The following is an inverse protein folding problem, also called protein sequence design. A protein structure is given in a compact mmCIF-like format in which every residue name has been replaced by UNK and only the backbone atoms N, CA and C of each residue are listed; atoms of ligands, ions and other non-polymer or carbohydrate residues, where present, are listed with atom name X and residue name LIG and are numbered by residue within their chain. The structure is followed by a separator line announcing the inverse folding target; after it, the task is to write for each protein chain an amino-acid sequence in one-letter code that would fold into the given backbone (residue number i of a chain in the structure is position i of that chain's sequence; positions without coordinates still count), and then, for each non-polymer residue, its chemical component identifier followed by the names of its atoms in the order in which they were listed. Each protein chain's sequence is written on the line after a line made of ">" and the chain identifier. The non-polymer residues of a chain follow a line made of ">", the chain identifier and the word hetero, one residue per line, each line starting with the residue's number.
data_IF_523410707152
#
_entry.id   IF_523410707152
#
_cell.length_a   1.000
_cell.length_b   1.000
_cell.length_c   1.000
_cell.angle_alpha   90.00
_cell.angle_beta   90.00
_cell.angle_gamma   90.00
#
_symmetry.space_group_name_H-M   'P 1'
#
loop_
_entity.id
_entity.type
_entity.pdbx_description
1 polymer ?
#
# COMPACT_ATOMS: atom_id res chain seq x y z
N UNK A 1 -13.47 -20.40 3.82
CA UNK A 1 -12.14 -19.37 2.91
C UNK A 1 -10.80 -20.33 3.40
N UNK A 2 -9.83 -20.11 2.65
CA UNK A 2 -9.21 -21.29 2.66
C UNK A 2 -7.80 -20.26 2.35
N UNK A 3 -6.87 -19.51 3.24
CA UNK A 3 -5.79 -18.64 2.77
C UNK A 3 -4.64 -19.51 2.17
N UNK A 4 -4.08 -19.02 1.01
CA UNK A 4 -2.71 -19.69 0.09
C UNK A 4 -1.73 -19.25 1.63
N UNK A 5 -0.82 -20.66 0.82
CA UNK A 5 0.46 -20.23 2.41
C UNK A 5 1.53 -19.03 2.08
N UNK A 6 1.29 -17.99 2.97
CA UNK A 6 2.12 -17.22 2.91
C UNK A 6 3.83 -17.32 3.81
N UNK A 7 4.87 -17.32 2.58
CA UNK A 7 5.90 -17.88 1.80
C UNK A 7 7.10 -16.98 3.31
N UNK A 8 6.70 -15.33 2.77
CA UNK A 8 7.67 -14.85 3.56
C UNK A 8 7.31 -14.55 4.88
N UNK A 9 6.29 -14.73 5.12
CA UNK A 9 6.06 -14.49 6.71
C UNK A 9 6.51 -16.33 7.27
N UNK A 10 6.33 -16.95 6.54
CA UNK A 10 7.06 -18.75 7.32
C UNK A 10 8.22 -18.40 7.44
N UNK A 11 8.91 -17.81 6.47
CA UNK A 11 10.78 -17.74 6.01
C UNK A 11 11.00 -16.27 7.19
N UNK A 12 10.67 -15.33 7.03
CA UNK A 12 11.13 -14.73 8.34
C UNK A 12 10.76 -15.36 9.92
N UNK A 13 9.78 -16.03 10.04
CA UNK A 13 9.26 -16.93 11.57
C UNK A 13 10.33 -17.70 11.71
N UNK A 14 10.80 -18.01 10.66
CA UNK A 14 11.41 -19.63 10.62
C UNK A 14 13.31 -19.06 10.62
N UNK A 15 13.77 -18.03 10.08
CA UNK A 15 15.18 -17.63 9.81
C UNK A 15 15.11 -16.41 10.34
N UNK A 16 14.64 -15.13 10.86
CA UNK A 16 14.07 -14.22 11.45
C UNK A 16 15.88 -13.83 12.55
N UNK A 17 15.09 -14.90 13.44
CA UNK A 17 15.67 -15.12 14.67
C UNK A 17 16.85 -15.96 15.05
N UNK A 18 16.94 -16.52 13.93
CA UNK A 18 18.64 -17.18 13.89
C UNK A 18 19.55 -16.30 12.95
N UNK A 19 19.01 -15.38 12.44
CA UNK A 19 20.26 -14.55 11.14
C UNK A 19 21.07 -13.26 12.49
N UNK A 20 22.50 -13.90 12.12
CA UNK A 20 22.92 -12.42 12.52
C UNK A 20 23.04 -11.07 12.03
N UNK A 21 22.77 -11.26 10.78
CA UNK A 21 21.92 -9.76 10.13
C UNK A 21 21.25 -10.12 9.47
N UNK A 22 19.59 -9.64 9.94
CA UNK A 22 18.63 -10.22 9.05
C UNK A 22 18.30 -9.06 7.99
N UNK A 23 18.51 -9.57 6.72
CA UNK A 23 18.24 -8.56 5.60
C UNK A 23 16.92 -8.69 4.51
N UNK A 24 15.85 -9.53 5.53
CA UNK A 24 15.04 -10.50 4.81
C UNK A 24 13.47 -9.89 5.02
N UNK A 25 14.01 -8.03 5.32
CA UNK A 25 12.64 -7.64 6.05
C UNK A 25 13.17 -5.86 5.42
N UNK A 26 11.58 -5.91 4.74
CA UNK A 26 11.62 -4.63 4.00
C UNK A 26 11.02 -3.03 5.80
N UNK A 27 11.48 -3.39 6.45
CA UNK A 27 11.81 -2.90 8.05
C UNK A 27 12.50 -1.66 8.34
N UNK A 28 12.44 -0.17 8.60
CA UNK A 28 13.14 0.88 8.83
C UNK A 28 13.51 0.51 10.20
N UNK A 29 14.64 0.86 10.87
CA UNK A 29 14.96 1.17 12.49
C UNK A 29 13.62 1.66 13.27
N UNK A 30 13.10 1.28 13.98
CA UNK A 30 12.66 1.80 14.97
C UNK A 30 12.72 2.48 16.07
N UNK A 31 12.37 4.07 15.75
CA UNK A 31 12.42 4.84 17.18
C UNK A 31 11.82 4.65 18.33
N UNK A 32 12.27 4.48 19.05
CA UNK A 32 11.09 4.61 20.64
C UNK A 32 10.38 5.48 20.97
N UNK A 33 9.40 5.51 21.94
CA UNK A 33 8.15 6.27 21.69
C UNK A 33 8.73 7.73 22.52
N UNK A 34 9.49 7.45 23.31
CA UNK A 34 10.86 8.71 24.19
C UNK A 34 11.29 9.65 22.93
N UNK A 35 12.19 8.87 22.05
CA UNK A 35 12.43 9.73 20.65
C UNK A 35 11.27 9.90 19.97
N UNK A 36 9.77 9.77 19.52
CA UNK A 36 8.94 10.40 18.88
C UNK A 36 8.40 11.64 19.79
N UNK A 37 8.68 11.59 21.22
CA UNK A 37 7.42 12.63 21.67
C UNK A 37 8.56 13.50 22.49
N UNK A 38 9.96 13.52 22.12
CA UNK A 38 11.10 14.52 22.46
C UNK A 38 10.71 15.60 21.31
N UNK A 39 10.09 14.79 19.89
CA UNK A 39 10.07 16.33 18.79
C UNK A 39 8.48 16.63 19.02
N UNK A 40 7.87 16.32 19.82
CA UNK A 40 6.82 17.10 19.95
C UNK A 40 6.55 18.87 20.59
N UNK A 41 6.26 18.89 20.45
CA UNK A 41 5.65 20.94 20.87
C UNK A 41 5.45 20.65 22.46
N UNK A 42 4.66 21.66 23.13
CA UNK A 42 4.24 21.69 24.30
C UNK A 42 2.59 21.49 24.32
N UNK A 43 2.11 21.66 22.93
CA UNK A 43 0.29 21.20 22.99
C UNK A 43 0.65 20.25 22.57
N UNK A 44 1.39 19.46 21.44
CA UNK A 44 1.11 18.21 21.48
C UNK A 44 1.76 17.31 22.29
N UNK A 45 2.45 17.45 23.08
CA UNK A 45 3.02 16.48 24.28
C UNK A 45 1.35 16.89 25.52
N UNK A 46 0.89 17.89 25.73
CA UNK A 46 -0.56 17.97 26.17
C UNK A 46 -1.55 16.66 25.63
N UNK A 47 -1.57 17.19 24.57
CA UNK A 47 -2.44 16.27 23.54
C UNK A 47 -2.64 14.98 23.67
N UNK A 48 -1.41 14.24 24.10
CA UNK A 48 -0.68 13.43 23.87
C UNK A 48 -0.82 12.36 25.65
N UNK A 49 -1.17 13.80 26.68
CA UNK A 49 -1.29 13.32 28.25
C UNK A 49 -2.72 13.10 28.15
N UNK A 50 -3.60 14.37 27.58
CA UNK A 50 -4.72 14.04 27.43
C UNK A 50 -5.76 12.72 26.77
N UNK A 51 -4.68 12.42 26.08
CA UNK A 51 -5.65 11.31 25.00
C UNK A 51 -6.71 10.88 25.81
N UNK A 52 -8.28 10.24 25.26
CA UNK A 52 -8.75 9.77 25.90
C UNK A 52 -8.93 8.43 25.17
N UNK A 53 -8.85 7.84 25.83
CA UNK A 53 -8.94 5.55 25.26
C UNK A 53 -10.53 5.42 24.84
N UNK A 54 -11.24 6.57 24.91
CA UNK A 54 -12.68 6.16 24.48
C UNK A 54 -12.98 6.09 23.22
N UNK A 55 -14.24 5.83 22.92
CA UNK A 55 -14.59 5.32 21.54
C UNK A 55 -14.26 6.26 20.41
N UNK A 56 -13.36 6.56 19.19
CA UNK A 56 -13.45 6.99 18.11
C UNK A 56 -14.88 6.89 16.82
N UNK A 57 -14.38 7.81 15.92
CA UNK A 57 -14.87 7.65 14.93
C UNK A 57 -14.93 6.02 14.25
N UNK A 58 -15.54 5.55 13.59
CA UNK A 58 -15.35 4.10 12.83
C UNK A 58 -14.81 4.34 11.54
N UNK A 59 -14.47 5.17 10.76
CA UNK A 59 -13.46 5.57 9.90
C UNK A 59 -12.11 6.31 10.68
N UNK A 60 -11.93 6.10 11.90
CA UNK A 60 -10.68 6.60 12.87
C UNK A 60 -11.20 8.10 12.63
N UNK A 61 -10.12 8.60 14.10
CA UNK A 61 -10.05 10.27 14.75
C UNK A 61 -9.83 11.04 13.49
N UNK A 62 -10.60 12.05 13.25
CA UNK A 62 -11.27 13.07 12.29
C UNK A 62 -9.70 13.77 12.94
N UNK A 63 -8.32 14.21 13.27
CA UNK A 63 -8.02 15.10 13.37
C UNK A 63 -6.82 14.53 12.87
N UNK A 64 -6.57 13.08 13.35
CA UNK A 64 -5.85 12.11 12.03
C UNK A 64 -5.60 11.62 10.80
N UNK A 65 -7.13 11.87 10.61
CA UNK A 65 -7.36 11.86 9.01
C UNK A 65 -7.20 12.97 8.08
N UNK A 66 -7.45 14.11 8.81
CA UNK A 66 -7.28 15.60 8.45
C UNK A 66 -5.63 15.85 7.94
N UNK A 67 -4.43 15.11 8.80
CA UNK A 67 -3.21 15.17 9.01
C UNK A 67 -3.08 14.52 7.86
N UNK A 68 -3.73 13.26 7.51
CA UNK A 68 -3.34 12.29 6.50
C UNK A 68 -3.47 13.15 5.67
N UNK A 69 -4.98 13.39 5.17
CA UNK A 69 -4.81 14.29 3.47
C UNK A 69 -4.25 15.47 3.76
N UNK A 70 -3.71 16.00 4.39
CA UNK A 70 -2.30 17.05 3.69
C UNK A 70 -1.25 16.52 2.58
N UNK A 71 -0.75 15.10 3.44
CA UNK A 71 0.06 15.11 1.93
C UNK A 71 -1.03 14.05 0.97
N UNK A 72 -2.39 14.22 0.88
CA UNK A 72 -3.26 13.96 -1.04
C UNK A 72 -3.59 14.84 -1.23
N UNK A 73 -3.02 15.61 -2.32
CA UNK A 73 -3.81 16.81 -2.91
C UNK A 73 -5.31 16.81 -3.61
N UNK A 74 -5.93 17.21 -3.48
CA UNK A 74 -7.31 17.44 -3.76
C UNK A 74 -8.11 16.43 -2.99
N UNK A 75 -7.54 15.43 -1.42
CA UNK A 75 -8.28 14.62 -0.65
C UNK A 75 -8.74 15.86 0.48
N UNK A 76 -9.64 15.29 1.17
CA UNK A 76 -10.15 15.67 2.66
C UNK A 76 -10.31 14.65 3.76
N UNK A 77 -10.32 15.32 4.80
CA UNK A 77 -10.62 13.54 5.97
C UNK A 77 -11.69 12.76 5.26
N UNK A 78 -13.18 13.43 4.71
CA UNK A 78 -13.91 12.23 4.20
C UNK A 78 -13.60 11.71 3.30
N UNK A 79 -12.77 11.39 2.65
CA UNK A 79 -11.60 10.67 1.57
C UNK A 79 -10.54 9.50 2.43
N UNK A 80 -11.15 9.50 3.70
CA UNK A 80 -9.64 8.85 4.37
C UNK A 80 -10.37 7.73 5.72
N UNK A 81 -9.75 6.71 5.67
CA UNK A 81 -10.05 5.68 6.92
C UNK A 81 -9.32 4.89 7.05
N UNK A 82 -8.99 4.88 8.44
CA UNK A 82 -7.76 4.49 8.82
C UNK A 82 -8.18 3.31 9.54
N UNK A 83 -7.18 2.32 9.48
CA UNK A 83 -6.96 0.77 10.05
C UNK A 83 -5.89 0.64 10.75
N UNK A 84 -5.65 -0.36 11.80
CA UNK A 84 -4.90 -1.74 12.18
C UNK A 84 -3.47 -2.21 11.28
N UNK A 85 -3.38 -1.01 10.09
CA UNK A 85 -1.69 -1.63 9.11
C UNK A 85 -2.47 -2.25 8.01
N UNK A 86 -1.34 -2.12 7.02
CA UNK A 86 -2.00 -1.85 5.60
C UNK A 86 -2.71 -3.41 5.86
N UNK A 87 -2.31 -4.49 6.26
CA UNK A 87 -2.76 -6.08 6.11
C UNK A 87 -4.26 -5.61 6.18
N UNK A 88 -4.46 -5.71 7.39
CA UNK A 88 -6.18 -4.78 7.79
C UNK A 88 -6.74 -4.08 6.56
N UNK A 89 -5.97 -3.07 6.04
CA UNK A 89 -6.49 -2.36 5.20
C UNK A 89 -7.00 -3.21 3.52
N UNK A 90 -5.91 -3.78 3.37
CA UNK A 90 -5.67 -4.95 2.00
C UNK A 90 -7.16 -5.94 2.05
N UNK A 91 -7.10 -6.30 3.42
CA UNK A 91 -8.12 -7.38 3.82
C UNK A 91 -9.61 -6.82 3.45
N UNK A 92 -9.43 -6.20 4.64
CA UNK A 92 -11.18 -5.21 4.47
C UNK A 92 -11.45 -4.29 2.96
N UNK A 93 -10.73 -3.90 2.97
CA UNK A 93 -10.98 -3.45 0.91
C UNK A 93 -11.47 -3.95 0.16
N UNK A 94 -10.24 -5.69 0.05
CA UNK A 94 -10.63 -6.30 -0.80
C UNK A 94 -12.12 -7.08 -1.16
N UNK A 95 -12.01 -7.20 0.58
CA UNK A 95 -13.81 -7.54 1.03
C UNK A 95 -14.86 -7.36 0.66
N UNK A 96 -14.48 -5.61 0.71
CA UNK A 96 -15.85 -4.92 -0.19
C UNK A 96 -16.16 -4.85 -1.21
N UNK A 97 -14.87 -5.33 -1.77
CA UNK A 97 -14.55 -5.04 -3.87
C UNK A 97 -15.36 -6.17 -4.38
N UNK A 98 -14.43 -7.19 -3.73
CA UNK A 98 -14.56 -8.64 -4.73
C UNK A 98 -15.64 -9.50 -4.28
N UNK A 99 -15.84 -9.86 -5.35
CA UNK A 99 -16.72 -11.28 -5.03
C UNK A 99 -16.07 -12.39 -5.48
N UNK A 100 -16.68 -13.99 -5.19
CA UNK A 100 -15.68 -15.24 -5.52
C UNK A 100 -16.43 -15.04 -7.32
N UNK A 101 -14.87 -15.42 -8.04
CA UNK A 101 -14.59 -15.73 -9.36
C UNK A 101 -14.93 -14.02 -9.92
N UNK A 102 -14.88 -12.98 -9.44
CA UNK A 102 -14.30 -11.51 -9.86
C UNK A 102 -12.87 -11.71 -10.27
N UNK A 103 -12.45 -10.96 -11.24
CA UNK A 103 -10.84 -10.61 -12.03
C UNK A 103 -9.91 -10.12 -11.18
N UNK A 104 -8.72 -9.67 -11.10
CA UNK A 104 -7.63 -8.94 -10.35
C UNK A 104 -6.65 -9.72 -11.22
N UNK A 105 -6.20 -8.09 -11.53
CA UNK A 105 -4.83 -8.05 -12.45
C UNK A 105 -3.64 -7.41 -11.53
N UNK A 106 -2.79 -8.56 -11.53
CA UNK A 106 -1.77 -7.47 -10.28
C UNK A 106 -0.03 -7.86 -10.55
N UNK A 107 0.38 -6.75 -10.90
CA UNK A 107 2.26 -6.78 -10.79
C UNK A 107 3.10 -7.86 -10.13
N UNK A 108 3.90 -8.59 -10.39
CA UNK A 108 4.63 -9.70 -10.01
C UNK A 108 6.35 -9.59 -10.67
N UNK A 109 7.38 -9.74 -9.45
CA UNK A 109 6.81 -10.24 -8.06
C UNK A 109 5.93 -9.46 -6.89
N UNK A 110 5.65 -9.53 -6.17
CA UNK A 110 4.60 -8.84 -5.13
C UNK A 110 4.88 -9.21 -3.89
N UNK A 111 4.70 -8.26 -3.23
CA UNK A 111 4.16 -8.09 -1.35
C UNK A 111 2.79 -9.22 -1.72
N UNK A 112 3.07 -10.38 -0.86
CA UNK A 112 1.93 -11.48 -1.10
C UNK A 112 0.77 -11.31 -1.12
N UNK A 113 0.49 -10.89 0.75
CA UNK A 113 -0.93 -10.04 1.00
C UNK A 113 -1.75 -9.65 -0.50
N UNK A 114 -1.00 -8.97 -1.20
CA UNK A 114 -1.92 -8.40 -2.22
C UNK A 114 -2.38 -8.95 -3.46
N UNK A 115 -2.15 -9.97 -3.14
CA UNK A 115 -2.35 -11.27 -4.67
C UNK A 115 -3.04 -12.84 -3.42
N UNK A 116 -2.56 -12.98 -2.33
CA UNK A 116 -3.52 -13.92 -1.63
C UNK A 116 -4.58 -13.65 -0.84
N UNK A 117 -4.92 -12.61 0.10
CA UNK A 117 -6.23 -11.76 -0.11
C UNK A 117 -7.39 -12.43 -0.83
N UNK A 118 -7.00 -11.42 -2.63
CA UNK A 118 -7.82 -12.12 -3.26
C UNK A 118 -8.12 -13.35 -3.97
N UNK A 119 -7.37 -14.02 -3.74
CA UNK A 119 -6.90 -15.53 -3.78
C UNK A 119 -8.20 -16.31 -2.75
N UNK A 120 -8.38 -15.87 -2.18
CA UNK A 120 -9.14 -16.43 -0.35
C UNK A 120 -10.46 -16.34 -0.67
N UNK A 121 -10.77 -14.98 -0.99
CA UNK A 121 -11.62 -14.70 -1.41
C UNK A 121 -12.65 -15.52 -2.69
N UNK A 122 -12.03 -15.91 -3.67
CA UNK A 122 -12.02 -16.75 -4.49
C UNK A 122 -11.94 -16.18 -6.30
N UNK A 123 -11.02 -15.11 -5.80
CA UNK A 123 -11.06 -14.48 -7.05
C UNK A 123 -9.66 -14.71 -8.12
N UNK A 124 -10.05 -14.69 -9.30
CA UNK A 124 -9.25 -15.14 -10.81
C UNK A 124 -8.46 -14.30 -10.36
N UNK A 125 -7.15 -14.36 -10.04
CA UNK A 125 -5.73 -13.06 -10.32
C UNK A 125 -4.46 -13.77 -11.20
N UNK A 126 -4.99 -12.69 -12.52
CA UNK A 126 -3.95 -12.64 -13.22
C UNK A 126 -2.67 -12.06 -13.12
N UNK A 127 -1.86 -11.96 -13.61
CA UNK A 127 -0.03 -11.70 -12.91
C UNK A 127 0.29 -11.66 -14.85
N UNK A 128 0.89 -10.03 -14.39
CA UNK A 128 1.90 -9.33 -14.99
C UNK A 128 3.22 -9.33 -14.25
N UNK A 129 4.21 -9.84 -15.35
CA UNK A 129 5.43 -9.73 -14.94
C UNK A 129 6.86 -8.97 -14.94
N UNK A 130 7.37 -8.77 -14.08
CA UNK A 130 8.10 -7.52 -13.96
C UNK A 130 9.47 -8.38 -14.68
N UNK A 131 10.17 -8.10 -15.89
CA UNK A 131 11.07 -8.42 -15.95
C UNK A 131 12.72 -7.80 -16.08
N UNK A 132 14.04 -8.93 -15.74
CA UNK A 132 15.22 -7.97 -15.33
C UNK A 132 16.04 -7.62 -17.06
N UNK A 133 16.36 -6.31 -17.01
CA UNK A 133 16.74 -6.02 -18.47
C UNK A 133 17.92 -5.27 -17.90
N UNK A 134 19.45 -5.40 -18.41
CA UNK A 134 20.55 -4.57 -18.21
C UNK A 134 20.45 -4.33 -16.58
N UNK A 135 20.22 -5.31 -15.49
CA UNK A 135 20.65 -5.28 -14.23
C UNK A 135 19.34 -4.10 -13.49
N UNK A 136 18.45 -3.99 -14.33
CA UNK A 136 16.98 -3.38 -13.55
C UNK A 136 15.73 -4.18 -13.59
N UNK A 137 15.40 -3.79 -12.73
CA UNK A 137 13.62 -4.38 -13.00
C UNK A 137 12.46 -3.53 -13.86
N UNK A 138 11.80 -4.25 -14.84
CA UNK A 138 11.07 -3.32 -15.71
C UNK A 138 9.64 -4.26 -15.75
N UNK A 139 8.98 -3.11 -15.97
CA UNK A 139 7.93 -3.05 -16.10
C UNK A 139 7.22 -3.12 -17.64
N UNK A 140 6.46 -3.88 -18.19
CA UNK A 140 5.88 -4.00 -19.52
C UNK A 140 4.42 -3.24 -19.47
N UNK A 141 4.80 -1.88 -19.45
CA UNK A 141 3.39 -1.27 -19.40
C UNK A 141 2.38 -1.33 -20.52
N UNK A 142 2.96 -1.89 -21.40
CA UNK A 142 2.04 -2.11 -22.49
C UNK A 142 1.29 -3.24 -22.73
N UNK A 143 2.52 -4.30 -21.84
CA UNK A 143 1.52 -5.55 -21.27
C UNK A 143 0.48 -5.28 -20.46
N UNK A 144 0.69 -4.53 -19.20
CA UNK A 144 -0.01 -4.33 -18.27
C UNK A 144 -1.50 -3.63 -19.27
N UNK A 145 -1.40 -2.55 -19.64
CA UNK A 145 -2.53 -1.86 -20.11
C UNK A 145 -3.14 -3.29 -21.12
N UNK A 146 -2.28 -4.06 -22.05
CA UNK A 146 -3.36 -4.84 -22.85
C UNK A 146 -3.92 -5.81 -22.16
N UNK A 147 -3.47 -6.50 -21.23
CA UNK A 147 -4.33 -7.28 -20.06
C UNK A 147 -5.54 -7.20 -19.41
N UNK A 148 -5.32 -5.50 -19.31
CA UNK A 148 -6.52 -5.41 -18.37
C UNK A 148 -7.88 -5.98 -19.30
N UNK A 149 -9.03 -6.23 -18.78
CA UNK A 149 -9.63 -7.01 -18.98
C UNK A 149 -11.19 -5.91 -18.71
N UNK A 150 -12.13 -5.90 -19.85
CA UNK A 150 -13.51 -4.69 -19.02
C UNK A 150 -14.34 -5.71 -17.84
N UNK A 151 -14.09 -7.26 -18.07
CA UNK A 151 -14.41 -8.25 -17.27
C UNK A 151 -13.63 -8.24 -15.76
N UNK A 152 -12.31 -7.33 -15.57
CA UNK A 152 -11.35 -6.57 -14.50
C UNK A 152 -12.14 -5.81 -13.26
N UNK A 153 -12.83 -6.67 -12.37
CA UNK A 153 -12.84 -5.49 -11.27
C UNK A 153 -12.19 -4.53 -10.55
N UNK A 154 -10.45 -5.19 -10.27
CA UNK A 154 -9.59 -5.27 -9.57
C UNK A 154 -8.22 -4.89 -10.20
N UNK A 155 -7.36 -3.69 -10.69
CA UNK A 155 -6.14 -3.53 -10.63
C UNK A 155 -5.31 -3.55 -9.61
N UNK A 156 -4.11 -3.97 -9.44
CA UNK A 156 -3.23 -3.99 -8.17
C UNK A 156 -1.93 -3.56 -8.82
N UNK A 157 -1.35 -2.35 -8.23
CA UNK A 157 0.16 -1.96 -8.63
C UNK A 157 0.61 -1.44 -7.18
N UNK A 158 2.16 -1.62 -7.15
CA UNK A 158 2.84 -1.26 -5.64
C UNK A 158 3.89 -0.88 -6.00
N UNK A 159 4.21 0.99 -5.97
CA UNK A 159 5.23 1.45 -6.08
C UNK A 159 5.33 2.79 -4.70
N UNK A 160 6.90 3.00 -4.98
CA UNK A 160 7.45 2.29 -4.81
C UNK A 160 7.32 0.64 -4.83
N UNK A 161 7.92 0.06 -5.68
CA UNK A 161 7.84 -1.57 -5.77
C UNK A 161 8.56 -2.22 -4.86
N UNK A 162 8.02 -3.12 -4.15
CA UNK A 162 8.53 -4.56 -3.39
C UNK A 162 7.86 -5.72 -3.68
N UNK A 163 9.26 -5.79 -4.13
CA UNK A 163 10.35 -6.21 -3.52
C UNK A 163 11.87 -5.67 -4.31
N UNK A 164 11.24 -5.19 -5.45
CA UNK A 164 12.32 -4.42 -6.49
C UNK A 164 12.95 -3.13 -6.19
N UNK A 165 12.06 -2.69 -5.69
CA UNK A 165 12.80 -1.28 -5.26
C UNK A 165 12.23 -0.32 -6.57
N UNK A 166 11.98 -1.10 -7.55
CA UNK A 166 11.69 0.29 -8.84
C UNK A 166 10.60 1.18 -8.82
N UNK A 167 10.93 1.85 -9.83
CA UNK A 167 10.31 3.28 -9.57
C UNK A 167 8.98 3.31 -11.43
N UNK A 168 7.89 3.76 -11.45
CA UNK A 168 7.48 3.72 -12.61
C UNK A 168 7.34 5.37 -13.29
N UNK A 169 7.50 5.58 -14.28
CA UNK A 169 6.82 7.19 -14.40
C UNK A 169 5.54 7.61 -14.75
N UNK A 170 5.56 8.92 -13.75
CA UNK A 170 4.44 9.70 -14.42
C UNK A 170 3.58 9.40 -15.53
N UNK A 171 4.47 9.22 -16.91
CA UNK A 171 3.37 9.02 -17.53
C UNK A 171 3.09 7.17 -17.54
N UNK A 172 3.74 6.51 -17.13
CA UNK A 172 3.44 5.10 -16.96
C UNK A 172 2.33 5.45 -16.40
N UNK A 173 1.96 5.93 -15.09
CA UNK A 173 0.90 5.92 -14.09
C UNK A 173 0.26 6.27 -14.93
N UNK A 174 -0.11 7.00 -15.38
CA UNK A 174 -1.09 7.91 -16.39
C UNK A 174 -2.34 7.25 -17.34
N UNK A 175 -1.36 6.06 -17.69
CA UNK A 175 -1.68 5.24 -19.08
C UNK A 175 -2.51 4.18 -17.78
N UNK A 176 -1.75 3.58 -16.46
CA UNK A 176 -2.39 2.17 -15.91
C UNK A 176 -3.74 2.94 -15.47
N UNK A 177 -3.67 4.42 -14.99
CA UNK A 177 -5.23 5.31 -14.06
C UNK A 177 -6.35 5.51 -15.84
N UNK A 178 -5.54 5.53 -16.89
CA UNK A 178 -6.63 6.11 -18.31
C UNK A 178 -6.64 4.24 -18.88
N UNK A 179 -6.47 3.37 -18.73
CA UNK A 179 -6.69 2.07 -18.98
C UNK A 179 -7.79 1.29 -18.12
N UNK A 180 -7.90 1.50 -16.43
CA UNK A 180 -8.68 1.57 -15.41
C UNK A 180 -9.52 2.40 -15.34
N UNK A 181 -9.95 3.42 -16.20
CA UNK A 181 -11.14 4.36 -16.57
C UNK A 181 -11.97 3.95 -17.43
N UNK A 182 -10.77 3.74 -18.48
CA UNK A 182 -11.85 2.91 -19.87
C UNK A 182 -12.48 2.04 -19.53
N UNK A 183 -11.78 0.97 -18.67
CA UNK A 183 -12.92 -0.78 -18.15
C UNK A 183 -13.08 -0.51 -16.60
N UNK A 184 -13.74 0.78 -16.55
CA UNK A 184 -14.40 0.85 -15.49
C UNK A 184 -13.85 0.01 -13.81
N UNK A 185 -12.11 0.26 -13.83
CA UNK A 185 -11.75 -1.13 -12.76
C UNK A 185 -11.44 -0.15 -11.50
N UNK A 186 -11.31 -0.95 -10.21
CA UNK A 186 -10.90 -0.13 -9.35
C UNK A 186 -9.67 0.00 -9.33
N UNK A 187 -8.77 0.81 -9.18
CA UNK A 187 -6.94 0.63 -9.48
C UNK A 187 -6.68 1.32 -7.56
N UNK A 188 -6.40 -0.20 -7.03
CA UNK A 188 -5.65 0.30 -5.76
C UNK A 188 -3.96 -0.18 -5.62
N UNK A 189 -3.57 0.89 -4.96
CA UNK A 189 -2.51 1.50 -5.30
C UNK A 189 -1.82 1.01 -3.86
N UNK A 190 -0.68 -0.10 -3.83
CA UNK A 190 0.08 -0.16 -2.64
C UNK A 190 1.33 1.13 -2.72
N UNK A 191 1.34 2.55 -2.00
CA UNK A 191 2.14 3.40 -1.56
C UNK A 191 2.80 3.28 -0.47
N UNK A 192 2.82 2.05 0.07
CA UNK A 192 3.78 2.37 1.96
C UNK A 192 4.89 2.77 1.85
N UNK A 193 5.39 2.48 0.44
CA UNK A 193 7.25 3.19 0.49
C UNK A 193 6.56 4.30 0.01
N UNK A 194 5.74 5.50 -0.14
CA UNK A 194 6.05 6.63 -0.90
C UNK A 194 6.34 7.48 0.68
N UNK A 195 7.22 8.35 0.15
CA UNK A 195 7.98 9.23 1.29
C UNK A 195 9.14 8.70 1.43
N UNK A 196 10.34 7.07 0.23
CA UNK A 196 11.36 6.70 0.59
C UNK A 196 12.09 7.17 -0.51
N UNK A 197 11.85 7.56 -1.85
CA UNK A 197 12.08 7.71 -2.96
C UNK A 197 13.68 8.49 -2.65
N UNK A 198 14.25 8.19 -3.52
CA UNK A 198 15.81 8.65 -3.31
C UNK A 198 15.69 10.18 -3.89
N UNK A 199 15.09 10.63 -4.84
CA UNK A 199 14.83 12.14 -5.42
C UNK A 199 13.19 12.17 -4.88
N UNK A 200 12.92 13.49 -4.39
CA UNK A 200 11.57 14.03 -4.25
C UNK A 200 10.93 14.39 -5.30
N UNK A 201 11.84 14.82 -6.31
CA UNK A 201 11.36 15.10 -7.43
C UNK A 201 10.51 13.91 -7.92
N UNK A 202 10.88 12.32 -7.84
CA UNK A 202 10.77 11.15 -8.71
C UNK A 202 9.18 10.43 -7.99
N UNK A 203 8.53 11.18 -6.86
CA UNK A 203 7.86 11.05 -6.13
C UNK A 203 5.97 11.38 -6.57
N UNK A 204 5.27 9.87 -7.55
CA UNK A 204 4.40 10.07 -8.09
C UNK A 204 3.14 10.62 -6.99
N UNK A 205 2.07 10.91 -7.83
CA UNK A 205 1.15 11.67 -6.92
C UNK A 205 0.02 10.18 -6.55
N UNK A 206 -0.64 9.92 -5.35
CA UNK A 206 -1.63 9.23 -5.29
C UNK A 206 -2.77 8.86 -5.86
N UNK A 207 -3.07 7.39 -6.39
CA UNK A 207 -3.79 6.95 -7.44
C UNK A 207 -5.13 7.46 -6.76
N UNK A 208 -5.79 7.91 -5.70
CA UNK A 208 -6.95 8.22 -5.18
C UNK A 208 -6.93 9.72 -5.21
N UNK A 209 -5.77 10.79 -5.80
CA UNK A 209 -5.96 11.98 -6.60
C UNK A 209 -6.34 11.81 -7.76
N UNK A 210 -6.24 11.01 -8.28
CA UNK A 210 -6.28 10.76 -9.83
C UNK A 210 -7.47 10.32 -10.71
N UNK A 211 -8.10 9.70 -10.08
CA UNK A 211 -9.46 8.33 -10.53
C UNK A 211 -10.64 8.56 -9.14
N UNK A 212 -11.91 8.41 -9.10
CA UNK A 212 -12.75 8.34 -8.72
C UNK A 212 -12.52 7.24 -7.74
N UNK A 213 -12.38 5.82 -8.95
CA UNK A 213 -11.84 4.46 -8.28
C UNK A 213 -10.43 3.91 -7.71
N UNK A 214 -9.85 5.34 -7.59
CA UNK A 214 -8.43 5.18 -7.36
C UNK A 214 -8.32 4.98 -5.80
N UNK A 215 -7.42 3.81 -4.60
CA UNK A 215 -7.31 3.72 -3.96
C UNK A 215 -5.93 3.45 -3.69
N UNK A 216 -5.27 4.83 -2.82
CA UNK A 216 -4.00 4.65 -2.36
C UNK A 216 -3.80 4.44 -0.90
N UNK A 217 -3.27 2.87 -0.54
CA UNK A 217 -2.94 2.70 0.59
C UNK A 217 -1.05 3.16 1.09
N UNK A 218 -1.26 4.08 2.24
CA UNK A 218 -0.18 4.94 2.90
C UNK A 218 -0.23 4.07 4.85
N UNK A 219 1.46 3.75 4.90
CA UNK A 219 1.17 3.63 6.46
C UNK A 219 2.40 4.68 6.87
N UNK A 220 2.37 4.36 8.19
CA UNK A 220 3.28 5.62 8.92
C UNK A 220 4.53 4.31 9.32
N UNK A 221 4.47 3.39 9.00
CA UNK A 221 5.29 2.07 9.28
C UNK A 221 6.51 2.18 8.70
N UNK A 222 6.41 2.35 7.24
CA UNK A 222 7.64 2.46 6.55
C UNK A 222 8.47 3.91 6.74
N UNK A 223 8.07 4.71 5.96
CA UNK A 223 8.85 6.33 5.74
C UNK A 223 9.03 7.28 7.24
N UNK A 224 8.13 6.55 8.20
CA UNK A 224 8.00 7.24 9.45
C UNK A 224 8.79 6.46 10.63
N UNK A 225 9.10 4.81 10.34
CA UNK A 225 9.46 4.09 11.74
C UNK A 225 8.37 3.41 12.46
N UNK A 226 7.06 3.96 12.05
CA UNK A 226 6.37 3.49 13.34
C UNK A 226 5.50 2.78 13.13
N UNK A 227 6.13 1.66 13.26
CA UNK A 227 5.41 0.10 12.85
C UNK A 227 4.69 -0.82 13.75
N UNK A 228 5.02 0.18 15.02
CA UNK A 228 4.41 -0.57 16.29
C UNK A 228 3.41 0.21 16.61
N UNK A 229 3.33 1.42 15.88
CA UNK A 229 1.97 2.12 16.19
C UNK A 229 0.60 1.64 15.62
N UNK A 230 -0.57 1.24 15.92
CA UNK A 230 -1.74 0.67 15.28
C UNK A 230 -3.10 1.37 15.99
#
# INVERSE_FOLDING_TARGET
>A
MEFPHYKLANYQMTYGAQAKYFMGASAPEAISLQQLLSLANETELKQWHDFSLGYSSSQGDEILREQIATSYPGLSADNIITFAGAQEAIYVTYHALLNPADRVQVVTPIFEPLAIVAQAIGAKVSKIKMHLESGSWQLDIDQWVNALRPDTSLAVINFPHNPTGTMISMLQLQLMVDSCKENDCWLFSDEVFRGLEYNGADRLPPVASLYDKGISLGVISKAYGLGGVR
#
